data_IF_017103171556
#
_entry.id   IF_017103171556
#
_cell.length_a   1.000
_cell.length_b   1.000
_cell.length_c   1.000
_cell.angle_alpha   90.00
_cell.angle_beta   90.00
_cell.angle_gamma   90.00
#
_symmetry.space_group_name_H-M   'P 1'
#
loop_
_entity.id
_entity.type
_entity.pdbx_description
1 polymer ?
#
# COMPACT_ATOMS: atom_id res chain seq x y z
N UNK A 1 -35.68 -14.63 -26.22
CA UNK A 1 -34.82 -14.80 -26.80
C UNK A 1 -33.65 -14.22 -26.46
N UNK A 2 -33.05 -13.59 -25.13
CA UNK A 2 -32.37 -14.68 -24.53
C UNK A 2 -31.17 -15.24 -25.16
N UNK A 3 -30.50 -14.07 -24.81
CA UNK A 3 -29.00 -14.39 -25.64
C UNK A 3 -28.07 -14.11 -24.28
N UNK A 4 -27.77 -15.10 -23.50
CA UNK A 4 -26.19 -15.76 -22.88
C UNK A 4 -25.11 -14.80 -22.46
N UNK A 5 -25.59 -14.16 -21.25
CA UNK A 5 -24.75 -13.37 -20.27
C UNK A 5 -23.83 -14.53 -19.85
N UNK A 6 -22.20 -14.93 -20.69
CA UNK A 6 -21.26 -15.60 -20.73
C UNK A 6 -20.17 -15.41 -19.48
N UNK A 7 -20.42 -16.16 -18.83
CA UNK A 7 -19.22 -16.45 -17.51
C UNK A 7 -18.23 -15.18 -17.44
N UNK A 8 -18.27 -14.23 -16.47
CA UNK A 8 -16.87 -13.47 -16.43
C UNK A 8 -16.35 -14.22 -15.50
N UNK A 9 -14.64 -14.32 -15.37
CA UNK A 9 -14.06 -14.89 -14.06
C UNK A 9 -14.17 -13.60 -13.20
N UNK A 10 -15.17 -14.63 -12.22
CA UNK A 10 -15.50 -13.65 -10.93
C UNK A 10 -14.64 -13.56 -10.11
N UNK A 11 -13.05 -13.29 -9.95
CA UNK A 11 -11.79 -13.67 -9.20
C UNK A 11 -11.26 -12.30 -9.77
N UNK A 12 -10.86 -11.51 -8.62
CA UNK A 12 -9.99 -10.61 -8.75
C UNK A 12 -8.56 -10.82 -8.78
N UNK A 13 -7.76 -10.19 -9.64
CA UNK A 13 -6.29 -10.48 -10.01
C UNK A 13 -5.61 -10.02 -8.60
N UNK A 14 -5.15 -11.22 -7.61
CA UNK A 14 -4.62 -10.59 -6.53
C UNK A 14 -3.62 -12.02 -6.37
N UNK A 15 -2.54 -11.01 -5.72
CA UNK A 15 -0.67 -11.96 -5.27
C UNK A 15 -1.66 -13.18 -3.91
N UNK A 16 -1.18 -13.71 -3.91
CA UNK A 16 -1.07 -15.18 -2.72
C UNK A 16 0.10 -14.54 -1.87
N UNK A 17 -0.26 -13.21 -1.73
CA UNK A 17 1.37 -12.59 -0.67
C UNK A 17 0.18 -11.95 0.41
N UNK A 18 0.76 -11.81 1.67
CA UNK A 18 1.04 -11.22 2.89
C UNK A 18 1.35 -11.79 4.02
N UNK A 19 0.99 -11.25 5.25
CA UNK A 19 0.93 -12.01 6.56
C UNK A 19 -0.29 -12.61 7.08
N UNK A 20 -0.02 -14.11 7.37
CA UNK A 20 -0.73 -14.74 7.63
C UNK A 20 -1.20 -14.30 9.36
N UNK A 21 -1.67 -12.99 9.73
CA UNK A 21 -1.82 -12.86 11.01
C UNK A 21 -3.40 -12.94 11.36
N UNK A 22 -4.15 -13.40 12.87
CA UNK A 22 -5.04 -13.55 13.05
C UNK A 22 -5.86 -12.55 13.23
N UNK A 23 -7.13 -12.61 12.78
CA UNK A 23 -7.93 -11.54 12.87
C UNK A 23 -7.74 -10.49 12.08
N UNK A 24 -6.87 -10.49 10.52
CA UNK A 24 -7.09 -9.38 9.84
C UNK A 24 -7.21 -10.02 8.30
N UNK A 25 -7.53 -9.50 7.18
CA UNK A 25 -7.53 -9.84 6.14
C UNK A 25 -6.19 -8.68 5.30
N UNK A 26 -5.38 -9.73 4.43
CA UNK A 26 -4.25 -8.62 3.95
C UNK A 26 -4.43 -9.22 2.16
N UNK A 27 -5.02 -8.41 1.68
CA UNK A 27 -4.91 -8.26 -0.03
C UNK A 27 -3.91 -7.31 -0.57
N UNK A 28 -3.20 -7.86 -1.66
CA UNK A 28 -2.72 -7.26 -2.82
C UNK A 28 -2.93 -7.67 -4.05
N UNK A 29 -3.56 -6.51 -4.89
CA UNK A 29 -3.99 -6.64 -6.25
C UNK A 29 -2.93 -6.56 -7.18
N UNK A 30 -3.60 -7.62 -7.91
CA UNK A 30 -2.07 -7.11 -9.21
C UNK A 30 -2.31 -6.51 -10.86
N UNK A 31 -1.61 -6.24 -11.81
CA UNK A 31 -2.23 -5.41 -13.10
C UNK A 31 -3.47 -6.15 -13.93
N UNK A 32 -3.30 -7.26 -13.61
CA UNK A 32 -4.53 -8.13 -14.30
C UNK A 32 -4.68 -7.89 -15.53
N UNK A 33 -5.61 -8.57 -16.35
CA UNK A 33 -5.64 -8.65 -18.01
C UNK A 33 -7.20 -8.53 -17.85
N UNK A 34 -7.73 -7.66 -17.79
CA UNK A 34 -9.20 -7.06 -17.98
C UNK A 34 -9.40 -7.02 -19.86
N UNK A 35 -9.36 -7.15 -20.38
CA UNK A 35 -10.03 -7.41 -21.97
C UNK A 35 -11.21 -7.80 -21.69
N UNK A 36 -12.54 -7.29 -21.58
CA UNK A 36 -14.20 -8.18 -21.82
C UNK A 36 -14.29 -8.03 -23.36
N UNK A 37 -13.76 -7.22 -23.86
CA UNK A 37 -13.83 -6.75 -25.30
C UNK A 37 -13.25 -6.85 -26.79
N UNK A 38 -11.92 -7.60 -26.86
CA UNK A 38 -10.84 -7.40 -28.02
C UNK A 38 -10.25 -6.16 -27.71
N UNK A 39 -10.16 -4.76 -27.54
CA UNK A 39 -9.30 -4.17 -27.06
C UNK A 39 -8.12 -3.87 -26.25
N UNK A 40 -7.37 -4.26 -25.83
CA UNK A 40 -6.74 -4.37 -24.94
C UNK A 40 -6.63 -2.97 -24.31
N UNK A 41 -6.67 -2.78 -22.74
CA UNK A 41 -6.94 -2.19 -21.88
C UNK A 41 -5.84 -1.56 -21.38
N UNK A 42 -4.68 -0.59 -21.67
CA UNK A 42 -3.60 -0.65 -21.13
C UNK A 42 -3.74 -0.15 -20.21
N UNK A 43 -4.42 -0.20 -18.97
CA UNK A 43 -4.16 -0.19 -17.83
C UNK A 43 -4.59 -1.15 -16.97
N UNK A 44 -5.20 -2.26 -17.39
CA UNK A 44 -5.20 -3.52 -16.95
C UNK A 44 -6.49 -3.76 -15.51
N UNK A 45 -6.27 -3.65 -14.49
CA UNK A 45 -6.97 -4.19 -13.28
C UNK A 45 -6.65 -2.76 -12.20
N UNK A 46 -6.21 -1.47 -13.15
CA UNK A 46 -5.81 -0.31 -12.34
C UNK A 46 -7.16 -0.02 -11.42
N UNK A 47 -6.86 0.51 -10.51
CA UNK A 47 -7.23 1.30 -9.63
C UNK A 47 -7.37 3.23 -9.19
N UNK A 48 -6.63 3.30 -9.71
CA UNK A 48 -6.17 4.96 -9.61
C UNK A 48 -6.87 5.63 -10.31
N UNK A 49 -7.45 6.73 -10.13
CA UNK A 49 -8.75 7.54 -10.51
C UNK A 49 -7.68 8.88 -11.63
N UNK A 50 -6.35 8.70 -10.79
CA UNK A 50 -5.81 10.08 -11.82
C UNK A 50 -4.14 9.36 -12.57
N UNK A 51 -4.81 8.51 -13.70
CA UNK A 51 -3.87 8.21 -14.49
C UNK A 51 -4.18 7.76 -15.84
N UNK A 52 -5.45 8.60 -16.06
CA UNK A 52 -5.80 8.72 -17.64
C UNK A 52 -7.03 7.39 -18.06
N UNK A 53 -7.10 6.54 -17.33
CA UNK A 53 -8.11 5.46 -17.33
C UNK A 53 -9.88 5.87 -17.19
N UNK A 54 -10.64 5.13 -17.54
CA UNK A 54 -12.08 5.66 -17.52
C UNK A 54 -12.50 5.15 -15.95
N UNK A 55 -13.07 6.35 -15.47
CA UNK A 55 -13.94 6.39 -13.46
C UNK A 55 -14.36 5.02 -13.81
N UNK A 56 -15.15 4.69 -14.97
CA UNK A 56 -16.35 3.71 -14.66
C UNK A 56 -15.54 3.03 -14.20
N UNK A 57 -14.46 2.29 -14.84
CA UNK A 57 -13.84 1.31 -15.24
C UNK A 57 -12.68 0.79 -13.94
N UNK A 58 -12.50 2.18 -12.91
CA UNK A 58 -12.07 2.15 -12.33
C UNK A 58 -12.75 1.53 -10.87
N UNK A 59 -14.41 2.57 -11.16
CA UNK A 59 -15.43 2.10 -9.72
C UNK A 59 -15.31 0.81 -9.92
N UNK A 60 -15.90 0.05 -11.06
CA UNK A 60 -16.41 -1.00 -10.86
C UNK A 60 -15.32 -2.07 -10.59
N UNK A 61 -14.41 -2.33 -11.00
CA UNK A 61 -12.80 -2.51 -10.21
C UNK A 61 -12.94 -2.16 -8.65
N UNK A 62 -13.15 -1.18 -8.08
CA UNK A 62 -12.37 -0.70 -6.86
C UNK A 62 -14.40 -1.57 -5.86
N UNK A 63 -15.40 -1.64 -6.76
CA UNK A 63 -16.36 -2.42 -6.22
C UNK A 63 -16.25 -3.80 -6.29
N UNK A 64 -15.61 -4.53 -7.18
CA UNK A 64 -14.82 -5.75 -7.02
C UNK A 64 -13.84 -6.08 -5.89
N UNK A 65 -12.86 -5.12 -5.38
CA UNK A 65 -11.79 -5.04 -4.43
C UNK A 65 -12.98 -4.90 -2.99
N UNK A 66 -13.47 -4.24 -2.70
CA UNK A 66 -14.85 -4.11 -2.11
C UNK A 66 -15.53 -4.96 -1.16
N UNK A 67 -16.34 -5.94 -2.17
CA UNK A 67 -16.64 -6.96 -2.08
C UNK A 67 -15.86 -8.45 -2.08
N UNK A 68 -14.38 -8.57 -2.69
CA UNK A 68 -13.09 -9.08 -1.77
C UNK A 68 -13.30 -8.84 -0.15
N UNK A 69 -12.80 -7.59 -0.09
CA UNK A 69 -12.51 -7.19 1.58
C UNK A 69 -13.81 -7.16 2.26
N UNK A 70 -14.98 -7.82 1.67
CA UNK A 70 -16.03 -7.83 2.44
C UNK A 70 -16.30 -6.46 3.23
N UNK A 71 -15.96 -5.33 3.18
CA UNK A 71 -16.45 -3.89 3.37
C UNK A 71 -16.08 -2.89 2.64
N UNK A 72 -16.83 -1.58 2.96
CA UNK A 72 -16.38 -0.61 1.71
C UNK A 72 -14.87 -0.07 2.00
N UNK A 73 -13.96 0.39 1.45
CA UNK A 73 -12.93 0.93 1.36
C UNK A 73 -12.53 2.20 1.36
N UNK A 74 -11.51 2.75 2.14
CA UNK A 74 -11.18 4.18 2.21
C UNK A 74 -10.38 4.19 1.54
N UNK A 75 -10.51 5.22 0.55
CA UNK A 75 -9.35 5.39 -0.49
C UNK A 75 -8.42 6.88 0.24
N UNK A 76 -7.56 7.38 -0.36
CA UNK A 76 -6.90 8.37 0.39
C UNK A 76 -6.55 9.53 -1.38
N UNK A 77 -6.03 10.44 -0.83
CA UNK A 77 -5.51 11.36 -1.94
C UNK A 77 -4.51 11.37 -1.51
N UNK A 78 -3.47 10.54 -1.86
CA UNK A 78 -1.85 10.36 -1.10
C UNK A 78 -1.28 11.60 -1.99
N UNK A 79 -0.19 12.02 -1.12
CA UNK A 79 0.36 13.26 -1.51
C UNK A 79 1.74 13.13 -1.65
N UNK A 80 2.24 12.15 -0.79
CA UNK A 80 3.95 11.41 -0.83
C UNK A 80 4.30 12.32 1.14
N UNK A 81 3.29 13.14 1.34
CA UNK A 81 2.93 13.40 2.86
C UNK A 81 3.30 12.42 4.05
N UNK A 82 2.91 12.86 4.98
CA UNK A 82 3.16 12.12 6.49
C UNK A 82 2.12 11.75 7.18
N UNK A 83 0.70 12.52 6.93
CA UNK A 83 -0.80 12.71 7.55
C UNK A 83 -1.13 11.09 7.75
N UNK A 84 -2.06 11.18 8.82
CA UNK A 84 -2.32 9.92 8.81
C UNK A 84 -3.93 10.09 9.15
N UNK A 85 -4.77 9.27 8.50
CA UNK A 85 -6.63 9.91 8.60
C UNK A 85 -7.21 8.91 9.50
N UNK A 86 -7.67 9.05 10.04
CA UNK A 86 -8.57 8.31 10.96
C UNK A 86 -9.83 8.00 10.50
N UNK A 87 -9.75 6.41 9.69
CA UNK A 87 -10.82 6.13 9.07
C UNK A 87 -12.32 6.03 9.13
N UNK A 88 -12.62 6.13 10.38
CA UNK A 88 -13.71 6.57 11.05
C UNK A 88 -14.68 7.59 10.52
N UNK A 89 -13.84 8.42 10.25
CA UNK A 89 -14.02 10.15 9.74
C UNK A 89 -14.80 9.78 8.34
N UNK A 90 -14.60 8.74 7.78
CA UNK A 90 -14.90 8.04 6.09
C UNK A 90 -16.17 7.77 6.28
N UNK A 91 -16.87 7.22 7.01
CA UNK A 91 -18.46 6.78 7.18
C UNK A 91 -18.91 8.46 6.92
N UNK A 92 -18.38 9.09 8.10
CA UNK A 92 -19.84 10.27 7.78
C UNK A 92 -19.53 10.97 6.85
N UNK A 93 -18.40 10.89 5.90
CA UNK A 93 -17.95 11.22 4.57
C UNK A 93 -18.57 10.93 3.54
N UNK A 94 -18.75 9.85 3.51
CA UNK A 94 -18.97 8.77 2.11
C UNK A 94 -20.40 8.66 1.37
N UNK A 95 -21.19 9.40 2.09
CA UNK A 95 -22.43 9.44 1.57
C UNK A 95 -22.17 10.38 0.60
N UNK A 96 -21.61 9.25 -0.71
CA UNK A 96 -21.75 10.05 -2.69
C UNK A 96 -21.18 11.26 -2.73
N UNK A 97 -20.06 11.40 -3.44
CA UNK A 97 -19.42 12.22 -4.80
C UNK A 97 -18.35 13.25 -3.30
N UNK A 98 -18.10 12.76 -2.10
CA UNK A 98 -16.78 13.72 -1.72
C UNK A 98 -14.92 12.95 -1.82
N UNK A 99 -14.61 14.40 -1.85
CA UNK A 99 -13.00 14.26 -2.14
C UNK A 99 -12.39 13.47 -1.26
N UNK A 100 -11.71 12.42 -1.60
CA UNK A 100 -10.88 11.51 -0.66
C UNK A 100 -10.12 12.45 0.38
N UNK A 101 -10.25 11.90 1.83
CA UNK A 101 -8.88 12.86 2.53
C UNK A 101 -7.61 13.08 1.81
N UNK A 102 -7.09 13.92 2.14
CA UNK A 102 -5.64 13.88 1.88
C UNK A 102 -5.05 13.77 2.75
N UNK A 103 -4.47 12.60 2.86
CA UNK A 103 -3.13 11.87 3.32
C UNK A 103 -2.29 10.78 3.07
N UNK A 104 -1.23 10.14 2.99
CA UNK A 104 -0.56 9.25 2.99
C UNK A 104 -0.95 7.78 3.72
N UNK A 105 -1.38 8.01 4.95
CA UNK A 105 -1.42 6.83 5.69
C UNK A 105 -3.19 7.01 6.26
N UNK A 106 -3.92 5.39 6.70
CA UNK A 106 -4.90 5.63 7.80
C UNK A 106 -4.77 4.89 8.55
N UNK A 107 -5.65 4.91 9.64
CA UNK A 107 -5.96 4.25 10.82
C UNK A 107 -7.38 3.98 11.35
N UNK A 108 -7.67 2.64 11.31
CA UNK A 108 -8.64 1.90 11.82
C UNK A 108 -8.83 0.98 13.12
N UNK A 109 -9.92 1.39 14.29
CA UNK A 109 -9.98 0.13 15.30
C UNK A 109 -11.70 -0.58 14.49
N UNK A 110 -12.19 0.22 13.41
CA UNK A 110 -13.32 -1.13 13.24
C UNK A 110 -13.36 -1.83 12.14
N UNK A 111 -14.01 -2.75 12.24
CA UNK A 111 -14.17 -3.98 11.16
C UNK A 111 -15.06 -3.73 9.72
N UNK A 112 -15.49 -2.21 10.12
CA UNK A 112 -16.65 -2.17 9.29
C UNK A 112 -15.95 -1.52 7.87
N UNK A 113 -14.67 -1.29 7.86
CA UNK A 113 -14.14 -0.36 6.91
C UNK A 113 -12.52 -1.30 6.37
N UNK A 114 -12.24 -1.01 5.48
CA UNK A 114 -10.47 -1.60 4.80
C UNK A 114 -10.06 -0.32 4.48
N UNK A 115 -8.78 -0.70 4.65
CA UNK A 115 -7.61 0.50 4.37
C UNK A 115 -6.94 0.26 3.43
N UNK A 116 -6.84 0.98 2.29
CA UNK A 116 -6.04 0.64 1.03
C UNK A 116 -5.03 2.13 0.65
N UNK A 117 -3.73 1.56 0.45
CA UNK A 117 -2.76 2.24 -0.60
C UNK A 117 -2.86 2.22 -1.86
N UNK A 118 -2.35 2.76 -2.45
CA UNK A 118 -2.24 2.60 -3.59
C UNK A 118 -1.02 2.72 -4.25
N UNK A 119 -0.46 2.15 -4.86
CA UNK A 119 0.81 2.26 -5.48
C UNK A 119 0.82 1.35 -7.06
N UNK A 120 2.91 2.36 -7.17
CA UNK A 120 3.28 1.83 -8.49
C UNK A 120 4.59 2.37 -8.23
N UNK A 121 5.50 1.15 -7.52
CA UNK A 121 6.82 1.35 -6.96
C UNK A 121 6.87 2.18 -5.84
N UNK A 122 6.31 2.88 -4.77
CA UNK A 122 6.06 3.41 -3.70
C UNK A 122 5.80 2.37 -2.56
N UNK A 123 6.79 2.10 -1.68
CA UNK A 123 6.12 1.26 -0.63
C UNK A 123 4.83 1.09 0.07
N UNK A 124 4.05 0.22 -0.17
CA UNK A 124 2.84 0.38 1.04
C UNK A 124 3.22 -0.48 2.29
N UNK A 125 2.66 -0.29 3.77
CA UNK A 125 2.81 -0.90 4.51
C UNK A 125 2.06 -0.98 5.38
N UNK A 126 1.45 -2.13 5.79
CA UNK A 126 -0.09 -2.46 7.08
C UNK A 126 0.58 -2.94 7.93
N UNK A 127 -0.44 -2.01 8.97
CA UNK A 127 -0.12 -2.81 10.30
C UNK A 127 -1.26 -3.23 11.05
N UNK A 128 -0.50 -3.74 11.84
CA UNK A 128 -1.74 -4.59 13.19
C UNK A 128 -0.81 -4.34 14.38
N UNK A 129 -2.24 -4.24 15.18
CA UNK A 129 -1.66 -3.70 16.78
C UNK A 129 -2.97 -5.31 17.26
N UNK A 130 -1.67 -5.99 18.25
CA UNK A 130 -2.32 -7.14 19.15
C UNK A 130 -2.79 -6.60 20.64
N UNK A 131 -3.11 -7.27 21.48
CA UNK A 131 -3.11 -7.60 22.39
C UNK A 131 -2.76 -8.24 23.38
N UNK A 132 -2.30 -8.17 24.30
CA UNK A 132 -1.12 -9.35 24.99
C UNK A 132 -1.63 -10.73 24.85
N UNK A 133 -3.27 -10.85 24.66
CA UNK A 133 -3.92 -12.20 24.18
C UNK A 133 -3.73 -12.44 23.16
N UNK A 134 -2.54 -12.17 21.92
CA UNK A 134 -2.88 -12.25 20.47
C UNK A 134 -4.01 -11.27 19.64
N UNK A 135 -4.97 -10.42 20.33
CA UNK A 135 -6.32 -10.33 19.56
C UNK A 135 -5.74 -9.37 18.90
N UNK A 136 -6.18 -8.69 17.55
CA UNK A 136 -6.07 -7.97 16.58
C UNK A 136 -7.09 -7.23 17.12
N UNK A 137 -6.49 -5.68 17.46
CA UNK A 137 -7.42 -4.44 17.99
C UNK A 137 -7.65 -3.70 17.23
N UNK A 138 -6.42 -3.62 15.84
CA UNK A 138 -6.87 -2.67 15.01
C UNK A 138 -5.69 -2.66 13.63
N UNK A 139 -6.00 -2.00 12.62
CA UNK A 139 -5.00 -1.72 11.47
C UNK A 139 -4.67 -0.78 11.05
N UNK A 140 -3.65 -0.65 10.44
CA UNK A 140 -3.05 0.58 9.57
C UNK A 140 -2.99 0.53 8.12
N UNK A 141 -2.50 1.50 7.30
CA UNK A 141 -1.65 1.29 5.81
C UNK A 141 -1.25 2.59 5.81
N UNK A 142 -0.04 2.42 4.97
CA UNK A 142 0.87 3.50 4.61
C UNK A 142 1.39 3.79 3.72
N UNK A 143 1.42 4.84 2.96
CA UNK A 143 1.98 5.15 1.58
C UNK A 143 3.25 5.74 1.69
N UNK A 144 4.93 4.86 1.59
CA UNK A 144 5.91 5.11 1.98
C UNK A 144 6.70 5.48 0.57
N UNK A 145 6.49 6.33 -0.11
CA UNK A 145 7.51 6.80 -1.04
C UNK A 145 8.57 7.27 -0.73
N UNK A 146 9.83 7.81 -0.83
CA UNK A 146 10.98 8.00 -0.64
C UNK A 146 10.76 9.39 0.05
N UNK A 147 9.73 10.58 0.03
CA UNK A 147 9.71 11.53 0.55
C UNK A 147 8.85 11.62 2.31
N UNK A 148 7.34 10.94 1.82
CA UNK A 148 6.98 10.49 2.91
C UNK A 148 7.72 9.60 3.83
N UNK A 149 8.62 8.58 3.88
CA UNK A 149 9.08 7.66 4.21
C UNK A 149 10.22 8.59 5.33
N UNK A 150 10.98 9.49 4.60
CA UNK A 150 12.19 10.30 5.16
C UNK A 150 11.19 11.30 5.89
N UNK A 151 9.97 11.69 5.55
CA UNK A 151 8.85 12.68 6.30
C UNK A 151 8.36 12.05 7.32
N UNK A 152 8.48 10.22 7.85
CA UNK A 152 8.32 9.76 9.13
C UNK A 152 7.10 8.87 8.99
N UNK A 153 6.29 9.14 7.81
CA UNK A 153 5.03 8.64 7.58
C UNK A 153 4.63 6.69 8.18
N UNK A 154 5.54 6.23 8.15
CA UNK A 154 5.12 4.64 9.03
C UNK A 154 5.79 4.95 10.37
N UNK A 155 6.20 5.76 10.56
CA UNK A 155 6.55 5.86 12.44
C UNK A 155 5.32 6.53 12.89
N UNK A 156 4.78 7.64 12.36
CA UNK A 156 3.06 8.22 12.37
C UNK A 156 1.76 7.47 12.46
N UNK A 157 2.23 6.32 11.37
CA UNK A 157 1.03 5.13 11.21
C UNK A 157 1.05 4.04 12.61
N UNK A 158 2.34 3.58 12.60
CA UNK A 158 2.59 3.01 14.06
C UNK A 158 2.52 3.29 15.75
N UNK A 159 2.59 4.71 15.25
CA UNK A 159 2.05 5.38 16.75
C UNK A 159 0.72 5.75 16.64
N UNK A 160 -0.31 6.57 15.87
CA UNK A 160 -1.25 6.84 15.78
C UNK A 160 -2.22 5.40 15.67
N UNK A 161 -1.41 3.91 15.29
CA UNK A 161 -2.26 2.61 15.54
C UNK A 161 -2.37 2.47 17.47
N UNK A 162 -1.09 2.57 18.04
CA UNK A 162 -0.18 2.27 19.14
C UNK A 162 -1.30 3.09 20.21
N UNK A 163 -1.51 4.33 19.80
CA UNK A 163 -2.53 5.37 21.01
C UNK A 163 -4.08 4.57 20.22
N UNK A 164 -4.35 4.40 19.03
CA UNK A 164 -5.95 4.07 18.50
C UNK A 164 -6.12 2.67 19.76
N UNK A 165 -5.15 1.88 19.65
CA UNK A 165 -5.86 0.91 20.54
C UNK A 165 -5.00 0.44 21.88
N UNK A 166 -4.34 1.87 22.53
CA UNK A 166 -3.85 1.81 23.69
C UNK A 166 -2.64 0.91 24.31
N UNK A 167 -1.90 0.27 23.10
CA UNK A 167 -0.75 -0.59 22.96
C UNK A 167 0.04 0.30 23.36
N UNK A 168 1.37 -0.34 23.68
CA UNK A 168 2.84 0.34 23.09
C UNK A 168 3.21 -0.57 22.15
N UNK A 169 4.05 0.12 21.12
CA UNK A 169 5.41 0.43 19.56
C UNK A 169 5.27 -1.58 20.07
N UNK A 170 5.86 -1.67 20.43
CA UNK A 170 6.33 -3.19 20.65
C UNK A 170 4.93 -4.19 20.35
N UNK A 171 3.99 -3.98 20.64
CA UNK A 171 2.29 -4.96 20.07
C UNK A 171 2.52 -4.81 18.57
N UNK A 172 2.85 -3.68 17.60
CA UNK A 172 2.41 -3.53 16.73
C UNK A 172 3.42 -4.04 15.47
N UNK A 173 2.72 -5.28 14.62
CA UNK A 173 3.45 -5.75 13.36
C UNK A 173 3.10 -5.16 12.56
N UNK A 174 4.00 -5.05 11.47
CA UNK A 174 4.41 -4.09 10.31
C UNK A 174 4.74 -5.45 9.15
N UNK A 175 3.93 -5.07 8.05
CA UNK A 175 3.90 -5.98 7.14
C UNK A 175 4.75 -4.97 5.47
N UNK A 176 5.63 -5.43 5.01
CA UNK A 176 6.02 -4.16 3.75
C UNK A 176 5.38 -5.42 2.19
N UNK A 177 4.38 -4.52 1.64
CA UNK A 177 4.34 -5.22 0.80
C UNK A 177 5.19 -5.05 -0.90
N UNK A 178 4.95 -5.13 -1.82
CA UNK A 178 6.03 -4.65 -3.16
C UNK A 178 5.82 -3.22 -3.48
N UNK A 179 6.94 -3.39 -3.78
CA UNK A 179 7.82 -1.93 -4.14
C UNK A 179 8.53 -1.81 -5.38
N UNK A 180 9.47 -0.36 -5.65
CA UNK A 180 10.62 -0.55 -6.42
C UNK A 180 11.99 -1.29 -5.82
N UNK A 181 12.64 -2.40 -6.32
CA UNK A 181 13.56 -2.87 -5.36
C UNK A 181 14.97 -2.27 -5.89
N UNK A 182 15.69 -2.70 -4.62
CA UNK A 182 16.92 -2.37 -4.53
C UNK A 182 18.36 -1.90 -5.78
N UNK A 183 17.65 -3.02 -6.49
CA UNK A 183 18.12 -2.78 -7.83
C UNK A 183 17.38 -2.23 -8.83
N UNK A 184 16.70 -1.63 -8.72
CA UNK A 184 16.37 -0.88 -9.73
C UNK A 184 15.55 0.62 -9.48
N UNK A 185 15.73 0.67 -7.88
CA UNK A 185 15.35 2.21 -7.23
C UNK A 185 17.00 3.11 -7.48
N UNK A 186 17.35 3.72 -8.62
CA UNK A 186 18.40 5.21 -8.64
C UNK A 186 17.83 6.07 -8.53
N UNK A 187 17.97 6.66 -7.44
CA UNK A 187 17.84 7.68 -6.94
C UNK A 187 19.20 9.38 -7.10
N UNK A 188 18.86 10.23 -7.37
CA UNK A 188 19.79 11.52 -7.04
C UNK A 188 20.93 11.50 -5.77
N UNK A 189 21.90 12.36 -5.20
CA UNK A 189 22.63 12.71 -4.06
C UNK A 189 21.33 13.36 -3.25
N UNK A 190 20.50 13.82 -3.81
CA UNK A 190 19.39 14.81 -3.02
C UNK A 190 18.98 13.61 -2.02
N UNK A 191 18.33 12.90 -2.52
CA UNK A 191 17.69 11.27 -1.62
C UNK A 191 19.34 10.79 -0.64
N UNK A 192 19.89 10.44 -1.37
CA UNK A 192 20.81 10.07 -0.53
C UNK A 192 21.15 10.87 0.85
N UNK A 193 21.41 12.15 0.93
CA UNK A 193 21.67 13.14 1.81
C UNK A 193 20.63 13.35 3.11
N UNK A 194 19.58 13.33 2.00
CA UNK A 194 18.02 13.39 3.12
C UNK A 194 18.13 12.15 4.37
N UNK A 195 18.55 11.20 3.68
CA UNK A 195 18.44 9.87 4.49
C UNK A 195 19.42 9.98 5.65
N UNK A 196 20.57 10.39 4.73
CA UNK A 196 21.61 9.80 6.08
C UNK A 196 22.18 11.06 6.97
N UNK A 197 21.47 12.42 6.70
CA UNK A 197 21.99 13.79 7.50
C UNK A 197 20.57 13.22 8.58
N UNK A 198 19.32 12.82 8.30
CA UNK A 198 18.51 12.43 9.48
C UNK A 198 18.92 11.10 10.11
N UNK A 199 19.71 10.16 9.58
CA UNK A 199 20.00 9.10 10.12
C UNK A 199 21.37 8.56 9.70
N UNK A 200 22.59 8.62 9.94
CA UNK A 200 23.70 8.13 9.88
C UNK A 200 23.93 6.59 9.29
N UNK A 201 23.24 5.91 9.44
CA UNK A 201 22.96 4.55 9.55
C UNK A 201 22.29 3.94 8.17
N UNK A 202 21.77 4.88 7.76
CA UNK A 202 20.51 5.16 6.56
C UNK A 202 22.11 5.06 5.22
N UNK A 203 23.14 5.30 5.39
CA UNK A 203 24.35 4.90 4.23
C UNK A 203 24.35 3.55 4.03
N UNK A 204 23.94 2.45 4.60
CA UNK A 204 24.03 0.89 4.41
C UNK A 204 22.44 0.54 3.78
N UNK A 205 22.08 1.45 3.82
CA UNK A 205 20.31 1.13 2.59
C UNK A 205 20.97 2.01 1.22
N UNK A 206 21.54 2.44 1.06
CA UNK A 206 22.34 3.11 -0.44
C UNK A 206 23.98 2.23 -0.61
N UNK A 207 23.45 2.11 -2.55
CA UNK A 207 24.89 1.70 -2.92
C UNK A 207 25.05 2.32 -4.13
N UNK A 208 26.74 2.91 -4.50
CA UNK A 208 26.47 3.71 -5.77
C UNK A 208 25.62 3.02 -6.79
N UNK A 209 25.57 3.63 -7.78
CA UNK A 209 24.78 3.76 -9.11
C UNK A 209 25.78 3.79 -9.80
N UNK A 210 25.12 3.33 -11.12
CA UNK A 210 26.13 3.61 -12.91
C UNK A 210 26.81 4.44 -13.10
N UNK A 211 25.94 5.61 -12.67
CA UNK A 211 26.35 6.93 -13.11
C UNK A 211 26.86 7.88 -11.54
N UNK A 212 27.81 8.72 -11.68
CA UNK A 212 27.99 9.74 -10.72
C UNK A 212 27.19 10.55 -10.34
N UNK A 213 27.08 10.09 -8.84
CA UNK A 213 25.96 11.02 -8.26
C UNK A 213 24.70 10.57 -8.15
N UNK A 214 24.86 9.28 -8.81
CA UNK A 214 23.14 8.42 -8.64
C UNK A 214 23.62 7.26 -7.67
N UNK A 215 22.62 6.88 -6.60
CA UNK A 215 22.49 5.93 -5.71
C UNK A 215 21.31 4.92 -5.62
N UNK A 216 22.10 3.72 -5.49
CA UNK A 216 20.87 2.66 -5.41
C UNK A 216 20.26 2.60 -4.54
N UNK A 217 18.85 2.60 -4.01
CA UNK A 217 18.47 3.06 -2.69
C UNK A 217 17.49 1.54 -2.45
N UNK A 218 18.07 1.67 -1.21
CA UNK A 218 16.82 0.31 -0.85
C UNK A 218 15.51 1.07 0.09
N UNK A 219 14.31 1.40 -0.53
CA UNK A 219 13.00 1.22 0.09
C UNK A 219 12.79 0.40 1.46
N UNK A 220 13.11 -1.01 1.67
CA UNK A 220 12.88 -2.13 2.56
C UNK A 220 13.44 -2.10 2.99
N UNK A 221 14.84 -1.52 3.51
CA UNK A 221 16.38 -1.15 4.13
C UNK A 221 15.78 -0.09 5.30
N UNK A 222 15.69 0.85 4.44
CA UNK A 222 14.95 2.52 5.01
C UNK A 222 13.98 2.34 6.11
N UNK A 223 13.13 1.85 5.51
CA UNK A 223 11.48 1.32 6.43
C UNK A 223 11.77 0.50 7.25
N UNK A 224 12.47 -0.61 7.34
CA UNK A 224 13.10 -1.09 8.66
C UNK A 224 13.77 -0.24 9.97
N UNK A 225 14.87 0.58 9.12
CA UNK A 225 15.72 1.30 9.95
C UNK A 225 14.36 2.51 10.20
N UNK A 226 13.40 3.05 9.74
CA UNK A 226 12.56 3.80 10.27
C UNK A 226 11.32 3.44 11.12
N UNK A 227 11.37 1.41 10.87
CA UNK A 227 10.44 1.09 12.20
C UNK A 227 11.19 0.45 13.13
N UNK A 228 12.21 0.40 13.61
CA UNK A 228 13.15 -0.44 14.55
C UNK A 228 12.68 -0.13 15.94
N UNK A 229 11.69 1.27 16.33
CA UNK A 229 11.03 0.70 17.67
C UNK A 229 10.23 0.08 17.78
N UNK A 230 9.50 -0.83 16.62
CA UNK A 230 8.76 -1.81 16.95
C UNK A 230 9.53 -3.11 17.40
N UNK A 231 10.67 -3.33 16.90
CA UNK A 231 11.26 -4.04 17.05
C UNK A 231 11.50 -4.96 15.66
N UNK A 232 12.90 -5.67 15.69
CA UNK A 232 12.80 -6.60 14.25
C UNK A 232 12.27 -7.18 13.88
N UNK A 233 11.72 -8.08 15.14
CA UNK A 233 10.84 -9.46 14.91
C UNK A 233 9.53 -9.07 14.47
N UNK A 234 9.25 -8.08 14.56
CA UNK A 234 8.13 -7.58 14.11
C UNK A 234 7.53 -6.98 12.61
N UNK A 235 8.79 -6.91 12.08
CA UNK A 235 8.86 -6.17 10.72
C UNK A 235 8.91 -7.70 9.92
N UNK A 236 7.72 -7.55 8.73
CA UNK A 236 7.78 -9.38 7.73
C UNK A 236 8.32 -8.42 6.95
N UNK A 237 7.96 -8.89 5.25
CA UNK A 237 7.83 -8.45 4.40
C UNK A 237 9.06 -7.96 3.62
N UNK A 238 8.80 -7.12 2.58
CA UNK A 238 9.84 -6.74 1.23
C UNK A 238 10.15 -7.98 0.86
N UNK A 239 11.10 -7.38 -0.21
CA UNK A 239 11.97 -8.37 -1.28
C UNK A 239 11.93 -8.62 -2.83
N UNK A 240 10.15 -8.05 -3.11
CA UNK A 240 9.47 -7.56 -4.30
C UNK A 240 10.79 -6.93 -5.31
N UNK A 241 10.08 -6.71 -6.24
CA UNK A 241 10.66 -5.43 -7.38
C UNK A 241 9.54 -5.03 -8.40
N UNK A 242 8.98 -4.29 -7.95
CA UNK A 242 8.13 -4.28 -8.98
C UNK A 242 8.22 -3.28 -10.21
N UNK A 243 9.81 -3.23 -10.47
CA UNK A 243 10.19 -3.03 -12.14
C UNK A 243 9.98 -3.73 -12.83
N UNK A 244 10.86 -5.30 -11.53
CA UNK A 244 11.46 -6.38 -12.93
C UNK A 244 10.21 -7.03 -12.79
N UNK A 245 8.89 -7.17 -11.74
CA UNK A 245 8.14 -8.21 -11.60
C UNK A 245 7.06 -7.78 -12.27
N UNK A 246 6.05 -8.42 -13.66
CA UNK A 246 5.26 -7.95 -13.92
C UNK A 246 3.86 -8.23 -13.15
N UNK A 247 3.70 -9.16 -12.40
CA UNK A 247 2.80 -9.10 -11.34
C UNK A 247 1.64 -7.18 -10.92
N UNK A 248 2.85 -6.71 -10.94
CA UNK A 248 2.35 -5.18 -10.59
C UNK A 248 2.73 -3.80 -11.55
N UNK A 249 1.97 -2.96 -11.22
CA UNK A 249 2.08 -2.12 -12.03
C UNK A 249 3.39 -1.12 -11.68
N UNK A 250 4.38 -0.74 -12.22
CA UNK A 250 5.12 0.08 -11.95
C UNK A 250 5.59 1.60 -13.17
N UNK A 251 5.69 2.72 -12.13
CA UNK A 251 5.48 3.46 -12.59
C UNK A 251 6.86 4.33 -12.97
N UNK A 252 8.39 3.78 -12.88
CA UNK A 252 9.50 3.73 -13.45
C UNK A 252 9.44 2.76 -14.43
N UNK A 253 9.26 2.07 -14.79
CA UNK A 253 8.70 1.13 -15.86
C UNK A 253 7.79 1.67 -16.93
N UNK A 254 6.98 1.87 -16.58
CA UNK A 254 5.62 3.07 -17.19
C UNK A 254 6.93 3.80 -18.07
N UNK A 255 7.75 4.69 -17.15
CA UNK A 255 8.65 5.94 -17.56
C UNK A 255 9.36 5.41 -18.73
N UNK A 256 10.17 4.22 -18.48
CA UNK A 256 11.12 3.75 -19.56
C UNK A 256 10.34 3.69 -20.79
N UNK A 257 9.87 3.39 -20.35
CA UNK A 257 8.49 2.67 -21.73
C UNK A 257 8.00 3.88 -22.80
N UNK A 258 7.62 5.27 -22.29
CA UNK A 258 6.83 5.96 -22.20
C UNK A 258 5.58 6.09 -22.56
N UNK A 259 4.88 4.82 -21.64
CA UNK A 259 3.72 5.02 -21.20
C UNK A 259 3.37 5.14 -20.03
N UNK A 260 1.96 5.44 -20.22
CA UNK A 260 1.17 5.56 -18.05
C UNK A 260 0.85 4.51 -17.41
N UNK A 261 1.04 4.40 -16.46
CA UNK A 261 1.51 3.25 -15.35
C UNK A 261 0.49 3.23 -14.92
N UNK A 262 -1.17 1.88 -14.51
CA UNK A 262 -2.10 2.21 -13.32
C UNK A 262 -1.27 1.90 -12.36
N UNK A 263 -2.28 1.57 -10.99
CA UNK A 263 -2.13 1.26 -9.54
C UNK A 263 -2.52 0.09 -9.25
N UNK A 264 -1.36 -0.49 -8.39
CA UNK A 264 -2.54 -1.62 -7.95
C UNK A 264 -2.06 -1.07 -6.26
N UNK A 265 -2.95 -1.77 -5.64
CA UNK A 265 -2.99 -1.87 -4.37
C UNK A 265 -2.91 -3.00 -3.20
N UNK A 266 -2.43 -2.17 -1.91
CA UNK A 266 -2.48 -3.11 -1.17
C UNK A 266 -3.22 -2.77 0.21
N UNK A 267 -3.86 -3.45 0.45
CA UNK A 267 -5.61 -3.43 1.80
C UNK A 267 -5.14 -4.18 2.65
N UNK A 268 -5.67 -3.51 3.77
CA UNK A 268 -5.86 -4.55 5.18
C UNK A 268 -6.98 -4.13 5.70
N UNK A 269 -7.92 -5.13 6.38
CA UNK A 269 -9.22 -5.11 7.33
C UNK A 269 -8.75 -5.34 8.44
N UNK A 270 -9.17 -5.19 9.30
CA UNK A 270 -9.83 -5.39 10.92
C UNK A 270 -11.39 -6.49 10.79
N UNK A 271 -10.61 -8.08 10.66
CA UNK A 271 -12.27 -8.72 10.67
C UNK A 271 -13.17 -8.55 11.96
N UNK A 272 -14.36 -8.93 12.27
CA UNK A 272 -14.91 -9.15 13.23
C UNK A 272 -14.23 -10.51 14.05
N UNK A 273 -14.66 -10.30 15.36
CA UNK A 273 -13.96 -11.31 15.87
C UNK A 273 -15.57 -12.40 15.28
N UNK A 274 -14.80 -14.10 15.61
CA UNK A 274 -15.55 -15.01 14.98
C UNK A 274 -16.98 -14.83 16.03
N UNK A 275 -18.15 -14.18 15.71
CA UNK A 275 -19.54 -14.27 16.27
C UNK A 275 -19.39 -16.07 16.40
N UNK A 276 -19.06 -16.03 18.02
CA UNK A 276 -19.49 -17.33 18.61
C UNK A 276 -21.01 -17.60 18.39
#
# INVERSE_FOLDING_TARGET
>A
MTTTLKKLNKEIPVSQLGPDWEGVKVLVTETGFDNPQGNANPYGFNLGTHVGDSLTHVQARRSLVEKEMGAPVVWLNQVHGCEVFEARLASDAMSSGTTPPVADASVSVSCNLALAIMTADCLPVVFVAFSNSGKALGVAAAHAGWRGLHAGVLLASARALSQACGVPLMQIKAWMGPAIGPHSFEVGAEVFHAFVQQSPNAIECFKPGDKSGKYLADLYALARLALRELGNSNIEGGGWDTVTDPRWFSHRRGQQQGVQSGRFATLIRLLPEHAA
#
